data_IF_565833430122
#
_entry.id   IF_565833430122
#
_cell.length_a   1.000
_cell.length_b   1.000
_cell.length_c   1.000
_cell.angle_alpha   90.00
_cell.angle_beta   90.00
_cell.angle_gamma   90.00
#
_symmetry.space_group_name_H-M   'P 1'
#
loop_
_entity.id
_entity.type
_entity.pdbx_description
1 polymer ?
#
# COMPACT_ATOMS: atom_id res chain seq x y z
N UNK A 1 -7.05 23.62 -0.04
CA UNK A 1 -6.59 22.77 -1.07
C UNK A 1 -6.19 21.34 -0.30
N UNK A 2 -4.81 21.18 0.26
CA UNK A 2 -4.67 19.82 0.79
C UNK A 2 -5.38 19.36 1.87
N UNK A 3 -5.69 20.27 3.14
CA UNK A 3 -7.03 19.99 4.45
C UNK A 3 -8.03 19.86 3.64
N UNK A 4 -8.50 20.30 2.53
CA UNK A 4 -10.04 19.63 1.73
C UNK A 4 -9.71 18.56 1.64
N UNK A 5 -8.85 17.65 1.12
CA UNK A 5 -8.56 16.50 0.40
C UNK A 5 -8.82 15.63 1.41
N UNK A 6 -7.93 15.67 2.42
CA UNK A 6 -7.77 15.26 3.78
C UNK A 6 -9.59 15.04 4.46
N UNK A 7 -10.22 15.87 4.72
CA UNK A 7 -10.88 16.05 5.06
C UNK A 7 -12.21 15.27 4.57
N UNK A 8 -12.11 15.10 3.08
CA UNK A 8 -12.86 14.21 2.06
C UNK A 8 -12.61 12.91 2.41
N UNK A 9 -11.38 12.30 2.19
CA UNK A 9 -11.20 11.03 2.60
C UNK A 9 -11.13 10.70 4.20
N UNK A 10 -11.45 11.45 4.99
CA UNK A 10 -11.96 11.71 6.50
C UNK A 10 -13.72 10.77 6.05
N UNK A 11 -14.09 11.88 5.30
CA UNK A 11 -15.32 11.51 5.48
C UNK A 11 -16.04 10.37 4.48
N UNK A 12 -15.26 9.88 3.91
CA UNK A 12 -14.93 8.75 2.63
C UNK A 12 -15.09 7.73 3.63
N UNK A 13 -14.04 7.73 4.75
CA UNK A 13 -13.70 6.84 5.31
C UNK A 13 -14.71 6.02 6.10
N UNK A 14 -15.47 7.04 7.30
CA UNK A 14 -16.59 6.81 7.81
C UNK A 14 -17.76 6.78 7.20
N UNK A 15 -17.93 6.63 6.29
CA UNK A 15 -18.80 6.36 5.35
C UNK A 15 -19.85 4.95 5.71
N UNK A 16 -19.28 4.03 5.74
CA UNK A 16 -19.14 2.25 6.99
C UNK A 16 -19.79 2.34 7.86
N UNK A 17 -19.63 3.71 8.83
CA UNK A 17 -19.56 3.47 10.64
C UNK A 17 -21.14 3.57 10.23
N UNK A 18 -22.24 2.93 11.06
CA UNK A 18 -23.42 3.13 11.64
C UNK A 18 -24.01 5.30 11.49
N UNK A 19 -25.01 5.18 11.19
CA UNK A 19 -25.20 6.61 11.08
C UNK A 19 -25.12 7.57 12.82
N UNK A 20 -25.30 6.87 13.39
CA UNK A 20 -25.15 7.70 14.63
C UNK A 20 -23.89 8.17 15.08
N UNK A 21 -22.77 7.02 14.68
CA UNK A 21 -21.23 6.31 14.71
C UNK A 21 -20.85 7.60 14.20
N UNK A 22 -21.40 7.59 12.84
CA UNK A 22 -20.79 8.41 11.51
C UNK A 22 -20.59 9.87 11.93
N UNK A 23 -22.10 10.28 12.40
CA UNK A 23 -22.52 11.84 13.02
C UNK A 23 -21.36 12.43 14.17
N UNK A 24 -21.04 11.51 15.10
CA UNK A 24 -20.26 11.58 16.06
C UNK A 24 -18.77 11.86 15.31
N UNK A 25 -18.33 11.65 14.87
CA UNK A 25 -16.95 11.03 14.11
C UNK A 25 -16.87 12.50 13.27
N UNK A 26 -18.41 12.90 12.29
CA UNK A 26 -17.89 14.21 11.92
C UNK A 26 -17.80 15.71 12.46
N UNK A 27 -18.30 15.43 14.16
CA UNK A 27 -17.97 16.55 15.08
C UNK A 27 -16.47 16.39 15.21
N UNK A 28 -15.64 15.80 14.64
CA UNK A 28 -14.27 15.80 15.93
C UNK A 28 -13.79 17.09 15.26
N UNK A 29 -12.53 17.77 16.37
CA UNK A 29 -11.74 18.57 15.97
C UNK A 29 -11.11 17.73 15.38
N UNK A 30 -10.27 18.81 14.20
CA UNK A 30 -9.36 18.37 13.12
C UNK A 30 -9.36 17.05 12.88
N UNK A 31 -10.33 16.60 12.08
CA UNK A 31 -10.79 15.18 11.65
C UNK A 31 -9.45 15.02 10.58
N UNK A 32 -8.57 15.85 9.74
CA UNK A 32 -7.52 15.71 8.72
C UNK A 32 -6.56 15.23 9.06
N UNK A 33 -6.03 15.61 10.64
CA UNK A 33 -5.42 14.70 10.95
C UNK A 33 -5.88 13.61 11.80
N UNK A 34 -6.83 12.75 11.81
CA UNK A 34 -6.44 11.58 11.92
C UNK A 34 -6.27 9.90 10.88
N UNK A 35 -5.22 9.48 11.23
CA UNK A 35 -4.46 8.29 10.63
C UNK A 35 -5.62 7.44 11.11
N UNK A 36 -5.94 7.05 12.22
CA UNK A 36 -6.36 5.35 12.42
C UNK A 36 -7.72 5.68 13.41
N UNK A 37 -9.18 5.21 12.75
CA UNK A 37 -10.66 5.23 13.92
C UNK A 37 -10.16 4.28 14.69
N UNK A 38 -10.80 3.43 15.99
CA UNK A 38 -10.22 1.93 16.29
C UNK A 38 -11.59 2.01 16.98
N UNK A 39 -12.26 0.59 16.88
CA UNK A 39 -13.51 0.57 17.93
C UNK A 39 -13.25 -0.54 18.46
N UNK A 40 -13.13 -0.70 19.70
CA UNK A 40 -13.32 -2.37 20.92
C UNK A 40 -14.31 -2.21 21.02
N UNK A 41 -14.84 -3.61 21.43
CA UNK A 41 -16.00 -4.08 22.05
C UNK A 41 -15.93 -3.52 22.92
N UNK A 42 -17.17 -3.08 24.29
CA UNK A 42 -16.68 -2.28 25.33
C UNK A 42 -16.20 -1.25 25.48
N UNK A 43 -15.68 -0.85 24.93
CA UNK A 43 -14.62 0.48 24.87
C UNK A 43 -14.77 1.55 24.54
N UNK A 44 -14.98 2.79 25.00
CA UNK A 44 -14.89 4.23 24.09
C UNK A 44 -14.08 3.69 22.45
N UNK A 45 -14.58 4.50 21.26
CA UNK A 45 -13.86 4.17 20.48
C UNK A 45 -12.65 5.36 20.26
N UNK A 46 -11.32 5.15 19.99
CA UNK A 46 -9.97 5.85 20.12
C UNK A 46 -9.96 6.51 18.41
N UNK A 47 -9.08 7.76 18.56
CA UNK A 47 -8.48 7.85 17.17
C UNK A 47 -7.00 8.07 17.39
N UNK A 48 -6.10 7.90 16.48
CA UNK A 48 -4.64 7.78 16.07
C UNK A 48 -4.18 8.70 15.59
N UNK A 49 -3.24 10.07 15.81
CA UNK A 49 -2.65 11.12 14.92
C UNK A 49 -1.31 10.70 15.28
N UNK A 50 -0.53 11.30 14.33
CA UNK A 50 0.84 11.38 14.70
C UNK A 50 1.65 11.92 15.82
N UNK A 51 0.14 12.46 16.76
CA UNK A 51 0.72 12.34 18.25
C UNK A 51 0.51 11.31 19.58
N UNK A 52 -0.11 10.67 18.39
CA UNK A 52 -0.45 9.16 19.59
C UNK A 52 -2.15 8.85 19.58
N UNK A 53 -2.53 7.68 19.95
CA UNK A 53 -3.38 7.44 20.43
C UNK A 53 -4.34 7.70 21.39
N UNK A 54 -5.49 8.54 21.59
CA UNK A 54 -6.32 9.33 22.66
C UNK A 54 -7.99 8.47 22.67
N UNK A 55 -8.27 8.28 23.51
CA UNK A 55 -9.49 8.00 23.52
C UNK A 55 -10.74 8.89 23.38
N UNK A 56 -11.47 8.72 22.81
CA UNK A 56 -13.06 9.86 22.06
C UNK A 56 -13.62 9.21 23.41
N UNK A 57 -14.70 11.07 23.55
CA UNK A 57 -15.16 11.06 24.75
C UNK A 57 -16.43 10.80 24.47
N UNK A 58 -17.10 9.23 23.84
CA UNK A 58 -18.17 8.69 23.29
C UNK A 58 -18.32 7.40 24.25
N UNK A 59 -19.63 7.20 23.92
CA UNK A 59 -19.84 5.72 24.73
C UNK A 59 -19.09 4.37 23.81
N UNK A 60 -19.34 3.96 24.73
CA UNK A 60 -18.84 2.35 24.70
C UNK A 60 -19.35 1.96 23.35
N UNK A 61 -18.71 0.79 22.33
CA UNK A 61 -18.42 0.02 21.24
C UNK A 61 -19.30 -0.71 21.43
N UNK A 62 -20.72 -1.47 21.27
CA UNK A 62 -21.26 -2.89 21.01
C UNK A 62 -20.77 -3.56 20.22
N UNK A 63 -20.87 -5.04 20.03
CA UNK A 63 -20.38 -5.99 19.12
C UNK A 63 -21.65 -5.83 18.31
N UNK A 64 -22.73 -5.34 18.45
CA UNK A 64 -23.85 -5.03 17.41
C UNK A 64 -23.12 -4.46 16.07
N UNK A 65 -22.32 -2.77 16.88
CA UNK A 65 -22.37 -2.21 15.98
C UNK A 65 -20.46 -2.31 15.15
N UNK A 66 -20.00 -3.17 15.74
CA UNK A 66 -18.74 -4.22 15.07
C UNK A 66 -19.21 -4.86 13.94
N UNK A 67 -20.25 -5.46 14.03
CA UNK A 67 -21.11 -6.26 13.24
C UNK A 67 -21.68 -5.38 12.01
N UNK A 68 -22.51 -4.45 12.33
CA UNK A 68 -23.11 -3.27 11.42
C UNK A 68 -21.95 -2.62 10.36
N UNK A 69 -20.94 -2.37 10.95
CA UNK A 69 -19.61 -1.96 10.61
C UNK A 69 -19.15 -2.48 9.47
N UNK A 70 -18.64 -3.79 10.01
CA UNK A 70 -18.48 -5.02 8.38
C UNK A 70 -19.27 -5.36 8.13
N UNK A 71 -20.56 -5.17 8.19
CA UNK A 71 -21.62 -5.67 6.86
C UNK A 71 -22.18 -4.15 6.18
N UNK A 72 -21.33 -3.06 6.82
CA UNK A 72 -21.42 -1.91 5.52
C UNK A 72 -20.46 -1.86 4.66
N UNK A 73 -19.26 -2.53 5.13
CA UNK A 73 -17.65 -2.34 4.73
C UNK A 73 -17.61 -3.30 3.23
N UNK A 74 -18.56 -4.57 4.00
CA UNK A 74 -18.76 -5.58 2.47
C UNK A 74 -19.91 -5.27 1.60
N UNK A 75 -20.04 -4.29 1.93
CA UNK A 75 -21.65 -3.46 0.77
C UNK A 75 -22.73 -4.69 1.19
N UNK A 76 -23.09 -4.91 2.02
CA UNK A 76 -23.88 -6.18 2.40
C UNK A 76 -23.47 -7.24 1.37
N UNK A 77 -22.44 -7.81 0.63
CA UNK A 77 -21.78 -8.74 -0.03
C UNK A 77 -20.71 -9.65 0.27
N UNK A 78 -20.71 -10.23 1.87
CA UNK A 78 -19.85 -11.12 2.31
C UNK A 78 -19.29 -12.15 1.56
N UNK A 79 -19.42 -12.64 0.81
CA UNK A 79 -18.61 -13.36 -0.18
C UNK A 79 -18.45 -12.84 -1.39
N UNK A 80 -18.32 -11.71 -1.48
CA UNK A 80 -17.45 -11.15 -2.21
C UNK A 80 -15.74 -11.14 -1.98
N UNK A 81 -15.66 -10.81 -0.46
CA UNK A 81 -14.83 -10.28 0.55
C UNK A 81 -13.94 -11.71 0.92
N UNK A 82 -14.40 -12.73 0.85
CA UNK A 82 -13.67 -14.34 1.81
C UNK A 82 -12.65 -14.30 2.01
N UNK A 83 -11.79 -13.71 0.43
CA UNK A 83 -10.38 -13.89 0.53
C UNK A 83 -9.50 -12.42 1.69
N UNK A 84 -10.27 -11.79 1.27
CA UNK A 84 -9.44 -10.41 2.29
C UNK A 84 -10.46 -10.75 3.70
N UNK A 85 -11.19 -11.13 4.02
CA UNK A 85 -11.36 -11.45 5.65
C UNK A 85 -10.37 -12.90 5.79
N UNK A 86 -10.03 -13.49 5.42
CA UNK A 86 -9.23 -14.63 5.74
C UNK A 86 -7.48 -13.84 5.88
N UNK A 87 -7.34 -12.97 5.45
CA UNK A 87 -6.29 -11.78 5.61
C UNK A 87 -6.78 -10.32 6.49
N UNK A 88 -7.41 -10.70 7.41
CA UNK A 88 -8.23 -10.31 8.59
C UNK A 88 -8.52 -8.62 7.97
N UNK A 89 -8.60 -8.30 6.55
CA UNK A 89 -8.91 -6.87 6.60
C UNK A 89 -9.70 -6.61 5.14
N UNK A 90 -10.25 -5.67 5.20
CA UNK A 90 -11.29 -5.02 3.84
C UNK A 90 -10.69 -3.40 3.35
N UNK A 91 -10.55 -3.64 2.04
CA UNK A 91 -9.96 -1.99 1.53
C UNK A 91 -11.47 -2.09 1.09
N UNK A 92 -11.64 -0.67 1.20
CA UNK A 92 -12.68 0.24 0.97
C UNK A 92 -12.16 1.65 -0.15
N UNK A 93 -13.46 2.05 -0.35
CA UNK A 93 -13.66 2.99 -1.61
C UNK A 93 -12.61 4.39 -0.95
N UNK A 94 -11.67 4.41 -1.70
CA UNK A 94 -11.08 5.82 -1.49
C UNK A 94 -9.51 5.23 -0.92
N UNK A 95 -9.20 3.73 -1.24
CA UNK A 95 -8.17 3.08 -0.42
C UNK A 95 -7.74 3.09 1.31
N UNK A 96 -9.15 3.06 1.75
CA UNK A 96 -8.88 3.36 2.97
C UNK A 96 -9.06 1.94 3.36
N UNK A 97 -8.45 0.97 4.62
CA UNK A 97 -8.52 -0.48 5.33
C UNK A 97 -9.14 -0.44 6.31
N UNK A 98 -10.17 -1.27 6.28
CA UNK A 98 -10.83 -1.83 7.79
C UNK A 98 -10.69 -2.99 8.01
N UNK A 99 -9.26 -2.88 8.85
CA UNK A 99 -9.17 -4.43 10.00
C UNK A 99 -9.83 -5.12 10.99
N UNK A 100 -9.89 -6.34 10.92
CA UNK A 100 -11.15 -6.92 12.29
C UNK A 100 -9.80 -7.80 12.54
N UNK A 101 -10.78 -7.57 14.12
CA UNK A 101 -9.74 -8.80 15.19
C UNK A 101 -10.99 -9.58 15.43
N UNK A 102 -11.38 -10.73 16.11
CA UNK A 102 -12.13 -11.31 16.65
C UNK A 102 -11.45 -13.12 17.28
N UNK A 103 -12.22 -13.84 17.21
CA UNK A 103 -12.03 -15.31 16.76
C UNK A 103 -11.99 -15.94 15.77
N UNK A 104 -10.63 -16.23 15.76
CA UNK A 104 -10.54 -16.90 14.26
C UNK A 104 -11.41 -18.21 14.11
N UNK A 105 -11.83 -18.32 12.26
CA UNK A 105 -12.23 -19.18 12.07
C UNK A 105 -11.90 -19.94 11.27
N UNK A 106 -11.32 -21.51 11.25
CA UNK A 106 -10.28 -21.96 10.93
C UNK A 106 -11.64 -23.25 10.08
N UNK A 107 -10.49 -24.03 9.10
CA UNK A 107 -11.05 -25.30 8.74
C UNK A 107 -9.85 -25.54 7.85
N UNK A 108 -9.70 -27.10 8.35
CA UNK A 108 -8.60 -27.71 7.67
C UNK A 108 -7.23 -27.44 8.00
N UNK A 109 -7.30 -26.76 9.47
CA UNK A 109 -6.16 -25.88 9.82
C UNK A 109 -5.65 -24.50 8.85
N UNK A 110 -6.53 -23.97 8.32
CA UNK A 110 -6.08 -22.66 7.80
C UNK A 110 -7.56 -21.72 8.27
N UNK A 111 -6.79 -20.43 8.25
CA UNK A 111 -7.71 -19.43 9.08
C UNK A 111 -8.63 -19.26 7.18
N UNK A 112 -9.86 -19.35 7.49
CA UNK A 112 -10.64 -19.09 6.51
C UNK A 112 -11.83 -17.38 6.76
N UNK A 113 -11.79 -17.51 7.73
CA UNK A 113 -11.60 -15.78 8.37
C UNK A 113 -12.13 -15.26 9.98
N UNK A 114 -12.73 -14.40 10.35
CA UNK A 114 -12.94 -14.41 11.81
C UNK A 114 -14.74 -14.04 12.17
N UNK A 115 -14.19 -14.06 13.61
CA UNK A 115 -15.85 -14.84 13.97
C UNK A 115 -15.79 -13.99 15.51
N UNK A 116 -17.20 -13.56 15.27
CA UNK A 116 -16.93 -12.54 16.90
C UNK A 116 -16.04 -11.95 17.00
N UNK A 117 -16.47 -10.84 16.32
CA UNK A 117 -15.48 -9.13 16.04
C UNK A 117 -15.47 -8.75 17.45
N UNK A 118 -13.59 -8.69 17.75
CA UNK A 118 -13.71 -8.01 18.98
C UNK A 118 -13.47 -6.93 19.09
N UNK A 119 -12.67 -6.14 17.88
CA UNK A 119 -12.92 -5.01 17.21
C UNK A 119 -12.45 -4.72 16.15
N UNK A 120 -12.40 -3.32 15.23
CA UNK A 120 -12.03 -2.80 13.91
C UNK A 120 -11.50 -1.87 14.41
N UNK A 121 -10.42 -1.65 13.39
CA UNK A 121 -8.90 -1.02 13.13
C UNK A 121 -9.57 -0.18 11.93
N UNK A 122 -10.27 1.14 11.34
CA UNK A 122 -10.49 1.77 10.67
C UNK A 122 -8.72 2.86 9.95
N UNK A 123 -8.19 2.15 8.87
CA UNK A 123 -7.03 3.29 8.75
C UNK A 123 -8.00 4.30 7.39
N UNK A 124 -7.31 5.27 7.17
CA UNK A 124 -8.03 6.50 6.80
C UNK A 124 -6.60 6.66 5.66
N UNK A 125 -6.45 6.56 4.05
CA UNK A 125 -5.75 6.62 3.43
C UNK A 125 -5.84 8.19 2.91
N UNK A 126 -4.74 8.70 2.92
CA UNK A 126 -4.21 10.12 2.65
C UNK A 126 -3.68 9.93 1.29
N UNK A 127 -4.04 10.83 0.37
CA UNK A 127 -3.44 10.96 -1.03
C UNK A 127 -2.23 11.52 -0.73
N UNK A 128 -1.05 10.76 -1.08
CA UNK A 128 0.48 11.52 -1.04
C UNK A 128 0.24 13.11 -1.96
N UNK A 129 1.65 13.63 -1.48
CA UNK A 129 2.25 14.82 -1.98
C UNK A 129 2.37 14.44 -3.94
N UNK A 130 1.92 15.75 -4.74
CA UNK A 130 2.25 15.06 -6.13
C UNK A 130 3.96 15.26 -6.27
N UNK A 131 4.41 14.31 -6.13
CA UNK A 131 5.63 13.91 -6.79
C UNK A 131 6.20 13.67 -7.97
N UNK A 132 5.45 14.05 -9.30
CA UNK A 132 5.31 14.25 -10.26
C UNK A 132 7.03 14.77 -10.81
N UNK A 133 6.82 16.10 -10.36
CA UNK A 133 7.66 16.66 -10.90
C UNK A 133 9.19 16.97 -10.70
N UNK A 134 9.48 15.95 -9.24
CA UNK A 134 10.68 15.40 -8.39
C UNK A 134 10.90 13.86 -9.35
N UNK A 135 9.77 13.09 -9.60
CA UNK A 135 10.32 12.07 -10.11
C UNK A 135 10.69 12.65 -11.79
N UNK A 136 10.30 13.32 -12.42
CA UNK A 136 10.58 14.20 -13.70
C UNK A 136 12.10 14.37 -13.51
N UNK A 137 12.86 15.19 -12.70
CA UNK A 137 13.98 15.28 -12.06
C UNK A 137 14.90 14.46 -12.23
N UNK A 138 14.39 13.32 -11.48
CA UNK A 138 15.13 11.98 -11.13
C UNK A 138 15.38 11.14 -12.22
N UNK A 139 14.63 10.92 -12.91
CA UNK A 139 14.59 10.17 -14.21
C UNK A 139 15.57 9.92 -14.92
N UNK A 140 15.97 11.39 -15.67
CA UNK A 140 16.07 12.14 -16.72
C UNK A 140 16.18 11.11 -17.92
N UNK A 141 15.24 10.48 -18.19
CA UNK A 141 14.88 9.63 -19.45
C UNK A 141 13.53 9.67 -19.76
N UNK A 142 13.49 9.89 -20.87
CA UNK A 142 11.70 9.54 -21.20
C UNK A 142 11.30 7.79 -20.83
N UNK A 143 12.17 6.86 -21.31
CA UNK A 143 11.70 5.34 -20.89
C UNK A 143 11.88 4.98 -19.48
N UNK A 144 10.92 4.04 -19.07
CA UNK A 144 11.49 3.12 -17.80
C UNK A 144 12.45 2.53 -17.99
N UNK A 145 13.70 2.92 -16.40
CA UNK A 145 14.30 2.15 -16.04
C UNK A 145 13.99 1.32 -14.64
N UNK A 146 14.65 0.64 -14.24
CA UNK A 146 14.65 -0.14 -12.41
C UNK A 146 14.94 0.80 -11.59
N UNK A 147 14.62 0.67 -10.66
CA UNK A 147 15.12 1.20 -9.17
C UNK A 147 14.47 1.00 -8.46
N UNK A 148 15.46 0.94 -7.25
CA UNK A 148 15.24 0.60 -5.89
C UNK A 148 14.82 1.94 -5.03
N UNK A 149 13.90 1.75 -4.09
CA UNK A 149 13.32 2.46 -3.33
C UNK A 149 13.79 2.05 -1.99
N UNK A 150 14.41 3.00 -1.46
CA UNK A 150 15.09 2.73 0.23
C UNK A 150 15.02 3.46 1.32
N UNK A 151 14.16 2.83 2.08
CA UNK A 151 14.01 3.68 3.26
C UNK A 151 13.61 2.88 4.78
N UNK A 152 13.61 3.01 5.99
CA UNK A 152 13.16 2.18 7.15
C UNK A 152 11.60 2.32 6.65
N UNK A 153 10.66 1.29 7.44
CA UNK A 153 9.43 1.13 7.68
C UNK A 153 8.81 2.74 8.10
N UNK A 154 7.40 3.05 7.33
CA UNK A 154 6.68 3.94 7.45
C UNK A 154 7.44 5.64 6.97
N UNK A 155 8.51 5.28 5.86
CA UNK A 155 9.05 6.71 5.54
C UNK A 155 8.53 7.17 4.31
N UNK A 156 7.70 6.31 3.21
CA UNK A 156 6.42 6.53 2.62
C UNK A 156 6.89 5.44 0.83
N UNK A 157 7.57 4.60 1.08
CA UNK A 157 8.00 4.08 -0.08
C UNK A 157 6.78 3.68 -0.77
N UNK A 158 5.86 3.09 -0.54
CA UNK A 158 5.04 2.63 -1.42
C UNK A 158 3.97 3.63 -2.00
N UNK A 159 4.13 4.93 -1.22
CA UNK A 159 3.82 5.74 -2.03
C UNK A 159 4.25 6.24 -3.29
N UNK A 160 5.86 6.60 -3.06
CA UNK A 160 6.92 6.55 -4.24
C UNK A 160 6.51 5.87 -5.32
N UNK A 161 6.66 4.62 -4.84
CA UNK A 161 6.67 3.04 -5.32
C UNK A 161 5.27 3.61 -6.53
N UNK A 162 3.72 3.79 -6.20
CA UNK A 162 3.02 4.29 -7.19
C UNK A 162 2.74 5.87 -7.57
N UNK A 163 3.44 6.78 -6.99
CA UNK A 163 3.60 7.86 -7.46
C UNK A 163 4.66 7.36 -9.05
N UNK A 164 5.48 6.94 -8.96
CA UNK A 164 6.33 6.43 -9.63
C UNK A 164 5.90 5.41 -10.90
N UNK A 165 5.11 4.86 -10.73
CA UNK A 165 4.49 4.06 -11.67
C UNK A 165 3.21 5.11 -12.61
N UNK A 166 2.61 5.53 -11.56
CA UNK A 166 1.65 6.68 -12.55
C UNK A 166 2.57 7.38 -13.41
N UNK A 167 3.96 8.11 -12.90
CA UNK A 167 4.49 9.08 -13.69
C UNK A 167 4.61 8.53 -15.07
N UNK A 168 4.79 7.45 -15.20
CA UNK A 168 5.57 6.37 -16.63
C UNK A 168 3.78 6.07 -17.67
N UNK A 169 3.01 5.39 -16.55
CA UNK A 169 1.41 5.04 -16.92
C UNK A 169 0.65 6.31 -17.43
N UNK A 170 0.69 7.53 -17.27
CA UNK A 170 0.51 9.06 -17.43
C UNK A 170 0.68 9.35 -18.90
N UNK A 171 2.53 8.86 -19.26
CA UNK A 171 2.68 9.16 -20.06
C UNK A 171 2.47 7.77 -21.24
N UNK A 172 1.46 6.80 -21.29
CA UNK A 172 1.28 6.10 -22.54
C UNK A 172 2.55 4.81 -21.96
N UNK A 173 3.08 4.38 -21.12
CA UNK A 173 4.08 3.18 -20.87
C UNK A 173 3.37 2.34 -20.04
N UNK A 174 2.76 0.78 -20.77
CA UNK A 174 2.63 -0.19 -20.13
C UNK A 174 3.32 -0.58 -18.95
N UNK A 175 2.38 -0.29 -17.96
CA UNK A 175 3.02 -0.78 -16.26
C UNK A 175 2.21 -1.48 -15.97
N UNK A 176 2.90 -2.13 -14.90
CA UNK A 176 2.04 -3.88 -13.96
C UNK A 176 2.49 -3.32 -12.52
N UNK A 177 1.35 -3.96 -11.84
CA UNK A 177 2.13 -3.59 -10.03
C UNK A 177 1.47 -5.62 -9.94
N UNK A 178 2.59 -5.80 -9.23
CA UNK A 178 1.75 -6.80 -8.17
C UNK A 178 2.48 -6.63 -6.47
N UNK A 179 0.52 -6.20 -6.47
CA UNK A 179 0.14 -5.83 -5.41
C UNK A 179 0.30 -7.13 -4.24
N UNK A 180 0.80 -7.70 -3.83
CA UNK A 180 0.58 -8.87 -2.51
C UNK A 180 -0.27 -8.79 -1.29
N UNK A 181 -0.48 -7.29 -1.24
CA UNK A 181 -0.81 -6.57 0.52
C UNK A 181 -1.77 -5.51 -0.15
N UNK A 182 -2.29 -5.62 -1.32
CA UNK A 182 -3.29 -4.16 -1.40
C UNK A 182 -2.46 -3.32 -1.09
N UNK A 183 -1.44 -3.01 -1.02
CA UNK A 183 -1.37 -1.22 -0.21
C UNK A 183 -0.69 -0.28 -1.44
N UNK A 184 -0.76 -0.49 -2.83
CA UNK A 184 -0.10 -0.15 -4.13
C UNK A 184 -1.66 0.72 -4.48
N UNK A 185 -2.29 -0.16 -5.26
CA UNK A 185 -3.15 0.21 -5.79
C UNK A 185 -4.55 0.30 -5.19
N UNK A 186 -4.99 -0.73 -3.97
CA UNK A 186 -6.09 -0.86 -3.38
C UNK A 186 -7.29 -1.18 -3.92
N UNK A 187 -7.02 -1.88 -4.74
CA UNK A 187 -8.44 -2.70 -5.25
C UNK A 187 -9.55 -2.94 -4.75
N UNK A 188 -10.36 -2.10 -5.52
CA UNK A 188 -12.19 -2.83 -4.57
C UNK A 188 -12.81 -2.69 -6.23
N UNK A 189 -13.75 -4.08 -6.16
CA UNK A 189 -14.58 -4.52 -6.92
C UNK A 189 -13.27 -4.54 -8.53
N UNK A 190 -12.46 -4.50 -8.51
CA UNK A 190 -11.20 -4.70 -9.60
C UNK A 190 -10.71 -3.27 -9.99
N UNK A 191 -11.57 -1.90 -9.58
CA UNK A 191 -11.30 -0.89 -9.54
C UNK A 191 -10.22 -0.20 -8.66
N UNK A 192 -8.92 0.21 -9.14
CA UNK A 192 -7.99 1.06 -8.30
C UNK A 192 -8.88 2.06 -7.34
N UNK A 193 -8.26 1.98 -6.43
CA UNK A 193 -8.32 2.99 -5.37
C UNK A 193 -8.02 4.12 -5.02
N UNK A 194 -6.40 3.89 -6.02
CA UNK A 194 -5.32 4.93 -5.38
C UNK A 194 -5.03 4.88 -6.75
N UNK A 195 -4.79 6.50 -7.32
CA UNK A 195 -3.79 6.66 -8.53
C UNK A 195 -2.66 5.90 -8.81
N UNK A 196 -2.69 4.88 -9.81
CA UNK A 196 -2.09 4.39 -10.17
C UNK A 196 -1.28 4.65 -11.92
N UNK A 197 -2.10 5.65 -12.22
CA UNK A 197 -2.15 5.83 -13.56
C UNK A 197 -3.39 5.11 -14.76
N UNK A 198 -3.06 5.76 -16.06
CA UNK A 198 -4.41 5.53 -16.67
C UNK A 198 -3.79 3.60 -17.78
N UNK A 199 -2.79 3.59 -17.53
CA UNK A 199 -2.07 2.55 -18.41
C UNK A 199 -1.37 1.62 -17.49
N UNK A 200 -2.33 1.17 -15.87
CA UNK A 200 -1.40 0.47 -15.23
C UNK A 200 -2.54 -1.11 -15.24
N UNK A 201 -2.02 -1.97 -15.27
CA UNK A 201 -2.32 -3.06 -14.96
C UNK A 201 -2.57 -3.72 -13.60
N UNK A 202 -2.93 -4.10 -13.08
CA UNK A 202 -2.64 -4.65 -10.97
C UNK A 202 -3.23 -5.97 -10.98
N UNK A 203 -2.64 -6.78 -10.72
CA UNK A 203 -2.47 -8.40 -9.80
C UNK A 203 -2.36 -8.33 -8.28
N UNK A 204 -3.46 -8.67 -7.61
CA UNK A 204 -3.18 -8.52 -6.32
C UNK A 204 -3.67 -9.78 -5.50
N UNK A 205 -3.81 -10.35 -4.10
CA UNK A 205 -4.25 -11.71 -3.69
C UNK A 205 -3.41 -13.02 -4.05
N UNK A 206 -2.11 -12.59 -4.64
CA UNK A 206 -1.64 -13.71 -5.05
C UNK A 206 0.06 -13.53 -4.35
N UNK A 207 0.94 -14.06 -4.63
CA UNK A 207 2.53 -13.81 -4.38
C UNK A 207 3.07 -12.90 -5.23
N UNK A 208 3.96 -12.04 -5.30
CA UNK A 208 4.52 -11.35 -6.15
C UNK A 208 5.41 -11.86 -7.65
N UNK A 209 5.69 -13.09 -7.26
CA UNK A 209 6.04 -14.09 -8.09
C UNK A 209 5.25 -14.53 -9.73
N UNK A 210 4.34 -15.30 -8.49
CA UNK A 210 3.10 -15.20 -9.34
C UNK A 210 2.27 -14.49 -10.07
N UNK A 211 2.21 -13.24 -9.41
CA UNK A 211 1.71 -11.68 -10.32
C UNK A 211 2.90 -11.70 -11.34
N UNK A 212 4.31 -11.41 -11.29
CA UNK A 212 5.36 -11.28 -12.30
C UNK A 212 5.19 -12.21 -13.44
N UNK A 213 4.86 -13.48 -13.09
CA UNK A 213 4.49 -14.47 -14.31
C UNK A 213 3.49 -14.32 -15.17
N UNK A 214 2.76 -14.08 -14.64
CA UNK A 214 0.95 -13.98 -14.94
C UNK A 214 1.13 -12.79 -15.72
N UNK A 215 1.68 -11.16 -15.19
CA UNK A 215 1.65 -9.91 -15.54
C UNK A 215 2.82 -10.14 -17.44
N UNK A 216 3.78 -10.68 -16.64
CA UNK A 216 4.55 -10.39 -17.93
C UNK A 216 4.47 -11.45 -19.36
N UNK A 217 3.80 -12.73 -18.83
CA UNK A 217 3.05 -13.71 -20.19
C UNK A 217 1.73 -12.45 -20.67
N UNK A 218 1.31 -11.90 -20.18
CA UNK A 218 -0.08 -11.60 -20.76
C UNK A 218 -0.48 -10.10 -20.95
N UNK A 219 0.42 -9.20 -20.75
CA UNK A 219 0.27 -7.46 -20.16
C UNK A 219 1.39 -6.98 -20.86
N UNK A 220 2.74 -7.55 -20.94
CA UNK A 220 3.35 -6.98 -22.00
C UNK A 220 4.29 -5.71 -21.01
N UNK A 221 3.99 -5.34 -19.55
CA UNK A 221 4.53 -4.35 -19.33
C UNK A 221 6.29 -3.90 -19.43
N UNK A 222 5.84 -2.59 -19.53
CA UNK A 222 7.20 -2.13 -20.03
C UNK A 222 7.99 -1.59 -18.70
N UNK A 223 7.01 -1.68 -17.67
CA UNK A 223 7.62 -1.01 -16.07
C UNK A 223 6.64 -2.24 -15.39
N UNK A 224 7.49 -3.18 -14.22
CA UNK A 224 6.62 -3.95 -13.71
C UNK A 224 7.12 -3.20 -11.87
N UNK A 225 6.21 -3.09 -10.93
CA UNK A 225 6.42 -2.30 -10.04
C UNK A 225 5.97 -3.74 -8.58
N UNK A 226 6.99 -4.02 -7.85
CA UNK A 226 7.40 -4.64 -6.63
C UNK A 226 7.08 -4.15 -5.19
N UNK A 227 6.05 -4.32 -4.95
CA UNK A 227 6.51 -4.03 -3.17
C UNK A 227 7.72 -4.20 -2.87
N UNK A 228 7.55 -4.58 -1.69
CA UNK A 228 9.21 -5.20 -0.97
C UNK A 228 9.65 -6.42 -1.35
N UNK A 229 11.10 -6.41 -1.52
CA UNK A 229 11.74 -7.71 -1.95
C UNK A 229 12.28 -8.19 -0.41
N UNK A 230 11.45 -9.19 -0.10
CA UNK A 230 11.97 -9.80 1.01
C UNK A 230 12.38 -11.83 1.36
N UNK A 231 11.67 -12.08 -0.44
CA UNK A 231 11.65 -13.58 -0.43
C UNK A 231 12.50 -13.71 -1.90
N UNK A 232 13.32 -14.92 -1.65
CA UNK A 232 14.23 -15.74 -2.50
C UNK A 232 12.92 -15.29 -4.15
N UNK A 233 11.72 -15.88 -3.94
CA UNK A 233 11.43 -15.93 -4.88
C UNK A 233 10.67 -14.28 -5.81
N UNK A 234 10.99 -13.56 -4.84
CA UNK A 234 10.56 -11.95 -4.91
C UNK A 234 11.67 -11.82 -6.34
N UNK A 235 12.79 -12.13 -5.91
CA UNK A 235 14.68 -11.87 -6.43
C UNK A 235 13.60 -12.60 -7.94
N UNK A 236 13.99 -13.95 -7.59
CA UNK A 236 13.48 -14.73 -9.00
C UNK A 236 12.28 -13.76 -10.05
N UNK A 237 11.74 -13.03 -9.14
CA UNK A 237 10.57 -11.79 -10.09
C UNK A 237 11.21 -11.18 -11.26
N UNK A 238 12.11 -10.26 -10.10
CA UNK A 238 12.98 -9.22 -10.85
C UNK A 238 14.11 -9.89 -11.62
N UNK A 239 14.85 -10.93 -11.59
CA UNK A 239 15.43 -11.87 -12.30
C UNK A 239 14.96 -11.78 -13.74
N UNK A 240 13.51 -12.53 -13.80
CA UNK A 240 12.61 -12.52 -14.78
C UNK A 240 12.43 -11.14 -15.44
N UNK A 241 12.04 -10.34 -14.97
CA UNK A 241 11.45 -9.15 -15.33
C UNK A 241 13.05 -9.02 -16.97
N UNK A 242 14.31 -8.55 -15.87
CA UNK A 242 15.52 -8.25 -16.26
C UNK A 242 15.24 -8.93 -17.96
N UNK A 243 15.50 -10.62 -17.93
CA UNK A 243 15.87 -10.93 -18.62
C UNK A 243 14.29 -10.58 -19.73
N UNK A 244 13.51 -10.46 -19.90
CA UNK A 244 12.25 -10.03 -20.45
C UNK A 244 12.77 -8.49 -21.09
N UNK A 245 13.15 -7.73 -20.44
CA UNK A 245 13.28 -6.62 -20.85
C UNK A 245 12.70 -5.80 -19.99
N UNK A 246 11.71 -5.73 -18.79
CA UNK A 246 10.73 -5.45 -18.77
C UNK A 246 11.85 -4.09 -17.11
N UNK A 247 11.26 -2.95 -17.39
CA UNK A 247 11.89 -1.92 -15.95
C UNK A 247 11.62 -2.87 -14.86
N UNK A 248 12.34 -2.68 -13.24
CA UNK A 248 11.68 -3.13 -12.13
C UNK A 248 11.64 -1.67 -11.23
N UNK A 249 10.34 -1.24 -10.90
CA UNK A 249 10.89 -0.67 -9.40
C UNK A 249 10.40 -1.67 -8.32
N UNK A 250 10.91 -1.26 -7.47
CA UNK A 250 10.94 -1.92 -6.46
C UNK A 250 11.15 -1.72 -4.63
N UNK A 251 10.90 -1.88 -3.90
CA UNK A 251 11.28 -1.52 -2.22
C UNK A 251 11.78 -1.90 -1.96
N UNK A 252 12.83 -1.60 -0.91
CA UNK A 252 13.88 -2.23 -0.03
C UNK A 252 13.54 -1.51 1.50
N UNK A 253 13.67 -2.33 2.56
CA UNK A 253 13.97 -1.75 4.15
C UNK A 253 15.50 -1.41 3.88
N UNK A 254 16.21 -0.48 4.02
CA UNK A 254 17.62 -0.25 3.89
C UNK A 254 17.78 1.16 4.26
N UNK A 255 19.27 1.49 5.05
CA UNK A 255 19.43 2.57 5.20
C UNK A 255 20.09 3.19 4.23
N UNK A 256 21.03 2.19 3.11
CA UNK A 256 21.42 2.73 2.18
C UNK A 256 21.70 2.21 0.63
N UNK A 257 22.92 1.86 -0.09
CA UNK A 257 23.19 0.90 -0.75
C UNK A 257 24.02 -0.06 -0.14
N UNK A 258 24.60 0.20 0.73
CA UNK A 258 25.99 -0.14 1.54
C UNK A 258 25.10 -1.51 2.46
N UNK A 259 24.44 -0.79 3.26
CA UNK A 259 23.61 -1.68 3.96
C UNK A 259 22.64 -2.64 3.28
N UNK A 260 22.57 -2.47 2.12
CA UNK A 260 21.93 -3.41 0.67
C UNK A 260 22.87 -4.41 0.11
N UNK A 261 23.72 -3.84 0.10
CA UNK A 261 25.07 -4.68 -0.66
C UNK A 261 25.65 -5.66 0.33
N UNK A 262 24.98 -5.99 1.60
CA UNK A 262 25.48 -6.72 2.16
C UNK A 262 24.50 -7.95 3.14
N UNK A 263 23.06 -7.70 2.30
CA UNK A 263 21.86 -8.85 2.04
C UNK A 263 22.31 -9.38 1.48
N UNK A 264 22.39 -11.18 0.99
CA UNK A 264 22.71 -11.75 -0.08
C UNK A 264 21.49 -11.48 -1.05
N UNK A 265 20.15 -11.62 -0.86
CA UNK A 265 19.43 -11.52 -2.13
C UNK A 265 19.29 -10.03 -3.23
N UNK A 266 19.88 -8.75 -2.31
CA UNK A 266 20.08 -7.93 -2.96
C UNK A 266 21.97 -8.05 -4.04
N UNK A 267 22.52 -8.57 -3.24
CA UNK A 267 23.94 -8.99 -3.85
C UNK A 267 23.61 -9.07 -5.10
N UNK A 268 23.12 -10.55 -5.18
CA UNK A 268 22.73 -11.54 -6.63
C UNK A 268 22.26 -10.24 -7.60
N UNK A 269 20.91 -9.75 -7.46
CA UNK A 269 20.15 -8.40 -7.79
C UNK A 269 21.24 -7.72 -8.89
N UNK A 270 22.24 -6.99 -7.82
CA UNK A 270 22.91 -6.08 -8.30
C UNK A 270 24.29 -6.62 -8.83
N UNK A 271 24.66 -7.76 -9.18
CA UNK A 271 25.79 -8.51 -9.82
C UNK A 271 24.85 -8.77 -11.08
N UNK A 272 23.16 -8.99 -11.30
CA UNK A 272 22.79 -9.35 -12.39
C UNK A 272 22.47 -8.20 -12.98
N UNK A 273 22.97 -6.68 -12.53
CA UNK A 273 22.89 -5.70 -13.27
C UNK A 273 20.96 -5.30 -13.29
N UNK A 274 20.38 -5.49 -12.46
CA UNK A 274 18.63 -5.87 -12.22
C UNK A 274 18.14 -3.97 -12.07
N UNK A 275 19.20 -3.28 -11.36
CA UNK A 275 18.94 -2.33 -10.92
C UNK A 275 20.79 -1.28 -10.95
N UNK A 276 20.27 -0.34 -11.26
CA UNK A 276 21.49 1.08 -11.76
C UNK A 276 20.93 2.29 -10.75
N UNK A 277 20.12 2.43 -10.23
CA UNK A 277 19.92 3.25 -9.27
C UNK A 277 18.92 3.22 -8.42
N UNK A 278 19.16 4.26 -6.97
CA UNK A 278 18.25 3.98 -5.91
C UNK A 278 17.52 5.12 -5.69
N UNK A 279 16.18 5.62 -5.15
CA UNK A 279 15.96 6.67 -4.07
C UNK A 279 16.06 6.32 -2.71
N UNK A 280 16.39 7.02 -1.99
CA UNK A 280 16.90 6.98 -0.14
C UNK A 280 15.63 7.77 0.06
N UNK A 281 14.72 7.43 1.20
CA UNK A 281 13.84 8.54 1.13
C UNK A 281 14.65 8.22 3.08
N UNK A 282 14.55 9.85 3.28
CA UNK A 282 14.93 10.08 5.05
C UNK A 282 14.16 11.22 4.90
N UNK A 283 14.34 11.27 6.57
CA UNK A 283 13.51 12.18 7.49
C UNK A 283 14.41 13.18 7.87
N UNK A 284 14.77 14.58 7.41
CA UNK A 284 14.79 15.64 8.20
C UNK A 284 14.28 16.40 8.78
N UNK A 285 14.10 17.20 10.06
CA UNK A 285 13.48 17.97 10.58
C UNK A 285 11.26 17.47 10.32
N UNK A 286 11.30 16.18 10.31
CA UNK A 286 10.15 15.59 10.18
C UNK A 286 9.72 15.64 9.42
N UNK A 287 9.79 16.51 8.20
CA UNK A 287 10.21 16.66 6.27
C UNK A 287 10.86 15.11 5.70
N UNK A 288 10.26 14.78 4.59
CA UNK A 288 10.80 13.69 3.77
C UNK A 288 11.64 14.55 2.88
N UNK A 289 12.73 13.78 3.07
CA UNK A 289 14.19 14.61 1.83
C UNK A 289 14.22 13.17 1.22
N UNK A 290 15.00 13.31 -0.01
CA UNK A 290 14.84 12.19 -1.41
C UNK A 290 15.99 12.71 -1.63
N UNK A 291 17.18 11.27 -1.73
CA UNK A 291 18.27 11.53 -2.60
C UNK A 291 18.49 10.17 -3.65
N UNK A 292 18.89 10.90 -4.80
CA UNK A 292 19.04 9.67 -5.64
C UNK A 292 20.55 9.40 -6.01
N UNK A 293 20.92 7.63 -5.90
CA UNK A 293 22.16 7.75 -6.13
C UNK A 293 21.89 6.62 -7.17
N UNK A 294 23.44 7.04 -8.60
CA UNK A 294 23.15 5.81 -9.44
C UNK A 294 24.82 5.25 -9.28
N UNK A 295 24.65 4.45 -9.85
CA UNK A 295 26.26 3.40 -9.85
C UNK A 295 26.46 2.74 -11.19
N UNK A 296 27.59 3.00 -11.52
CA UNK A 296 27.89 1.80 -13.26
C UNK A 296 27.53 0.63 -12.44
N UNK A 297 27.84 -0.33 -13.56
CA UNK A 297 28.06 -1.65 -13.60
C UNK A 297 29.56 -1.88 -13.48
N UNK A 298 29.95 -2.44 -12.11
CA UNK A 298 31.54 -2.93 -12.01
C UNK A 298 31.69 -4.03 -12.85
N UNK A 299 32.28 -3.64 -14.14
CA UNK A 299 32.73 -4.72 -14.69
C UNK A 299 33.54 -5.64 -14.81
N UNK A 300 33.04 -6.91 -14.26
CA UNK A 300 33.95 -7.45 -13.76
C UNK A 300 35.06 -8.71 -14.76
#
# INVERSE_FOLDING_TARGET
MKMDKRKAAFRQAISCLPSIRRAQMERLDRPEDIEELRFRAGQPPSAKTAAGERQLPLEAVTSAELREMLSRAAQYSVHSYTDSLRHGFLTLSGGHRLGICGTAAEEDGRVIGVRGLSSINLRIAHQAEDLQAQIARWIGTDEPQSALLLSPPGYGKTTLLREWVRYFSDRGFTAAIADERSEIAALADGVPQLAVGRCTDVMEGCSKWQAAVMLLKTMSPALLALDEITAPEDAKAVSLCTHCGTAVIACAHAAGLDDLRQRPIYRELLALGAFHQAVIIEKQDGQRVYRMERWEETKC
#
